data_IF_195163110713
#
_entry.id   IF_195163110713
#
_cell.length_a   1.000
_cell.length_b   1.000
_cell.length_c   1.000
_cell.angle_alpha   90.00
_cell.angle_beta   90.00
_cell.angle_gamma   90.00
#
_symmetry.space_group_name_H-M   'P 1'
#
loop_
_entity.id
_entity.type
_entity.pdbx_description
1 polymer ?
#
# COMPACT_ATOMS: atom_id res chain seq x y z
N UNK A 1 0.82 -8.84 -31.16
CA UNK A 1 2.10 -9.15 -30.67
C UNK A 1 2.33 -9.66 -29.60
N UNK A 2 2.35 -10.58 -29.37
CA UNK A 2 2.74 -10.80 -27.97
C UNK A 2 3.72 -10.46 -27.14
N UNK A 3 4.04 -9.73 -26.47
CA UNK A 3 5.22 -9.17 -25.84
C UNK A 3 6.11 -9.72 -24.79
N UNK A 4 7.23 -10.30 -25.27
CA UNK A 4 7.98 -10.86 -24.57
C UNK A 4 8.68 -10.09 -23.01
N UNK A 5 7.86 -10.62 -22.53
CA UNK A 5 8.37 -10.23 -20.96
C UNK A 5 10.04 -9.89 -20.73
N UNK A 6 10.38 -8.92 -20.77
CA UNK A 6 12.26 -8.56 -20.30
C UNK A 6 11.79 -9.12 -19.09
N UNK A 7 13.06 -10.42 -19.08
CA UNK A 7 13.42 -11.06 -17.99
C UNK A 7 14.41 -10.34 -17.49
N UNK A 8 14.22 -9.98 -16.36
CA UNK A 8 14.94 -9.39 -15.60
C UNK A 8 16.27 -9.98 -15.07
N UNK A 9 17.54 -10.01 -14.61
CA UNK A 9 18.96 -10.83 -13.93
C UNK A 9 17.71 -11.84 -12.57
N UNK A 10 18.32 -12.55 -12.74
CA UNK A 10 18.90 -13.18 -11.17
C UNK A 10 19.07 -12.03 -9.97
N UNK A 11 17.68 -12.32 -9.11
CA UNK A 11 18.10 -11.49 -8.05
C UNK A 11 17.69 -10.00 -8.15
N UNK A 12 17.41 -10.03 -9.32
CA UNK A 12 17.04 -8.13 -9.88
C UNK A 12 16.48 -7.65 -8.23
N UNK A 13 15.38 -7.97 -8.40
CA UNK A 13 14.11 -7.60 -6.86
C UNK A 13 14.22 -7.69 -6.01
N UNK A 14 15.71 -8.71 -5.36
CA UNK A 14 16.16 -8.39 -4.13
C UNK A 14 16.81 -7.51 -3.63
N UNK A 15 17.50 -6.43 -4.82
CA UNK A 15 17.95 -5.13 -4.41
C UNK A 15 16.84 -4.05 -3.96
N UNK A 16 16.57 -3.68 -2.96
CA UNK A 16 15.48 -2.10 -2.77
C UNK A 16 15.76 -0.94 -3.95
N UNK A 17 17.21 -0.59 -4.58
CA UNK A 17 17.06 0.66 -5.49
C UNK A 17 16.63 -0.45 -6.59
N UNK A 18 16.74 -1.23 -7.24
CA UNK A 18 16.20 -1.99 -8.19
C UNK A 18 14.66 -1.85 -8.15
N UNK A 19 14.22 -2.10 -6.98
CA UNK A 19 12.52 -2.16 -6.84
C UNK A 19 12.02 -0.45 -6.97
N UNK A 20 12.89 0.14 -6.12
CA UNK A 20 12.60 1.82 -6.32
C UNK A 20 12.64 2.60 -8.13
N UNK A 21 13.50 2.37 -8.12
CA UNK A 21 13.77 2.67 -9.64
C UNK A 21 12.47 2.09 -10.65
N UNK A 22 12.33 0.72 -10.58
CA UNK A 22 11.27 0.92 -11.22
C UNK A 22 9.82 1.33 -10.61
N UNK A 23 9.43 1.38 -9.27
CA UNK A 23 8.13 2.35 -8.95
C UNK A 23 8.50 3.68 -9.23
N UNK A 24 9.39 4.32 -9.52
CA UNK A 24 10.00 5.78 -9.90
C UNK A 24 9.28 5.90 -11.70
N UNK A 25 10.19 4.52 -12.17
CA UNK A 25 9.69 4.91 -13.74
C UNK A 25 8.49 4.28 -14.17
N UNK A 26 7.94 3.42 -13.31
CA UNK A 26 6.66 2.89 -13.51
C UNK A 26 5.39 4.31 -12.69
N UNK A 27 5.60 5.25 -11.86
CA UNK A 27 5.23 6.40 -12.08
C UNK A 27 4.51 7.80 -12.48
N UNK A 28 6.27 7.53 -13.11
CA UNK A 28 6.74 8.71 -13.90
C UNK A 28 5.60 8.35 -15.21
N UNK A 29 5.71 6.92 -16.02
CA UNK A 29 4.78 6.63 -16.78
C UNK A 29 3.09 6.67 -16.65
N UNK A 30 2.77 6.61 -15.45
CA UNK A 30 1.26 6.42 -15.14
C UNK A 30 0.90 8.13 -14.56
N UNK A 31 1.92 8.81 -14.61
CA UNK A 31 1.19 10.42 -14.14
C UNK A 31 1.22 9.85 -12.45
N UNK A 32 2.09 9.10 -11.56
CA UNK A 32 1.38 9.35 -10.54
C UNK A 32 2.50 9.92 -9.43
N UNK A 33 1.99 10.97 -8.66
CA UNK A 33 3.05 11.00 -7.52
C UNK A 33 3.60 10.05 -6.34
N UNK A 34 4.51 9.82 -7.10
CA UNK A 34 5.37 8.33 -6.28
C UNK A 34 5.74 8.89 -4.86
N UNK A 35 5.41 10.16 -4.15
CA UNK A 35 5.53 10.31 -2.70
C UNK A 35 4.93 11.07 -2.09
N UNK A 36 3.42 10.81 -2.65
CA UNK A 36 2.23 10.52 -2.44
C UNK A 36 1.31 9.05 -1.83
N UNK A 37 1.23 8.37 -1.07
CA UNK A 37 0.30 7.86 -0.44
C UNK A 37 -0.63 7.10 -1.47
N UNK A 38 -1.68 8.12 -1.12
CA UNK A 38 -2.79 8.07 -1.81
C UNK A 38 -2.73 7.54 -3.61
N UNK A 39 -1.73 8.40 -4.03
CA UNK A 39 -2.08 8.24 -5.61
C UNK A 39 -2.13 6.88 -6.14
N UNK A 40 -1.12 5.77 -5.40
CA UNK A 40 -1.09 4.70 -5.63
C UNK A 40 -2.03 3.43 -5.72
N UNK A 41 -3.31 4.15 -5.09
CA UNK A 41 -4.44 3.49 -5.10
C UNK A 41 -5.14 2.93 -5.80
N UNK A 42 -4.54 3.45 -7.14
CA UNK A 42 -5.49 3.37 -8.68
C UNK A 42 -4.58 1.79 -9.27
N UNK A 43 -3.64 1.79 -8.65
CA UNK A 43 -2.31 0.59 -9.55
C UNK A 43 -2.84 -0.82 -8.92
N UNK A 44 -2.96 -1.14 -9.95
CA UNK A 44 -3.06 -2.87 -10.20
C UNK A 44 -2.11 -3.54 -10.82
N UNK A 45 -2.15 -5.17 -9.97
CA UNK A 45 -0.67 -5.88 -10.23
C UNK A 45 -1.11 -6.16 -11.71
N UNK A 46 -2.07 -6.32 -12.25
CA UNK A 46 -2.13 -6.43 -13.65
C UNK A 46 -1.39 -5.04 -14.17
N UNK A 47 -1.35 -3.47 -14.19
CA UNK A 47 -0.60 -2.98 -14.90
C UNK A 47 1.32 -3.26 -14.29
N UNK A 48 1.51 -3.46 -13.04
CA UNK A 48 2.81 -3.91 -13.33
C UNK A 48 3.00 -4.88 -13.91
N UNK A 49 2.83 -5.94 -13.85
CA UNK A 49 3.17 -7.16 -14.49
C UNK A 49 3.03 -6.89 -16.30
N UNK A 50 2.36 -5.95 -16.71
CA UNK A 50 2.02 -5.36 -17.98
C UNK A 50 3.45 -4.90 -18.54
N UNK A 51 4.00 -3.81 -17.52
CA UNK A 51 5.49 -3.13 -17.52
C UNK A 51 6.61 -4.37 -16.77
N UNK A 52 6.47 -5.78 -16.79
CA UNK A 52 7.48 -5.63 -16.51
C UNK A 52 8.05 -6.63 -14.71
N UNK A 53 6.98 -5.78 -14.04
CA UNK A 53 6.81 -6.35 -12.58
C UNK A 53 6.68 -7.35 -12.10
N UNK A 54 6.19 -8.29 -13.07
CA UNK A 54 5.49 -9.91 -12.69
C UNK A 54 6.29 -10.51 -11.62
N UNK A 55 8.09 -10.99 -11.77
CA UNK A 55 8.64 -11.36 -11.02
C UNK A 55 8.64 -10.72 -9.86
N UNK A 56 8.61 -9.32 -9.23
CA UNK A 56 8.54 -8.55 -8.17
C UNK A 56 7.88 -9.72 -7.02
N UNK A 57 6.69 -9.98 -7.47
CA UNK A 57 5.53 -11.03 -6.73
C UNK A 57 5.80 -12.45 -6.33
N UNK A 58 6.95 -12.68 -7.27
CA UNK A 58 7.94 -13.41 -6.33
C UNK A 58 8.52 -13.74 -4.68
N UNK A 59 9.23 -11.97 -4.27
CA UNK A 59 9.66 -11.99 -3.28
C UNK A 59 8.03 -10.79 -2.52
N UNK A 60 7.26 -10.79 -2.71
CA UNK A 60 6.37 -10.28 -2.15
C UNK A 60 4.97 -10.77 -2.21
N UNK A 61 4.25 -10.84 -1.21
CA UNK A 61 2.81 -11.29 -0.77
C UNK A 61 1.76 -10.31 -1.67
N UNK A 62 1.81 -9.06 -1.53
CA UNK A 62 1.24 -7.98 -1.53
C UNK A 62 2.01 -6.74 -2.73
N UNK A 63 1.00 -5.57 -3.06
CA UNK A 63 1.29 -4.50 -3.79
C UNK A 63 2.00 -3.17 -2.62
N UNK A 64 1.15 -3.90 -1.58
CA UNK A 64 1.21 -3.19 -0.23
C UNK A 64 2.52 -3.64 0.60
N UNK A 65 2.97 -4.66 0.25
CA UNK A 65 4.94 -4.61 0.83
C UNK A 65 5.41 -4.17 0.01
N UNK A 66 5.26 -4.30 -1.38
CA UNK A 66 6.53 -3.98 -2.23
C UNK A 66 6.30 -2.34 -1.81
N UNK A 67 5.71 -1.33 -1.61
CA UNK A 67 5.35 -0.09 -1.44
C UNK A 67 6.17 0.12 -0.18
N UNK A 68 5.49 -0.32 0.82
CA UNK A 68 6.32 -0.03 2.05
C UNK A 68 7.85 -0.45 2.13
N UNK A 69 8.50 -1.42 1.77
CA UNK A 69 9.72 -1.92 1.41
C UNK A 69 10.19 -0.87 0.84
N UNK A 70 9.95 -0.32 -0.49
CA UNK A 70 10.46 -0.01 -0.99
C UNK A 70 10.66 2.01 -1.13
N UNK A 71 9.53 2.45 -0.35
CA UNK A 71 9.64 4.32 0.25
C UNK A 71 8.87 3.44 1.67
N UNK A 72 10.24 3.46 2.27
CA UNK A 72 10.05 3.18 3.88
C UNK A 72 9.86 4.45 4.63
N UNK A 73 10.44 5.63 3.82
CA UNK A 73 10.28 6.94 4.45
C UNK A 73 8.82 7.76 4.23
N UNK A 74 8.12 7.08 3.43
CA UNK A 74 6.36 7.32 2.99
C UNK A 74 5.40 7.03 4.81
N UNK A 75 4.54 7.53 5.35
CA UNK A 75 3.91 7.30 6.05
C UNK A 75 2.91 6.19 5.63
N UNK A 76 2.95 4.89 5.05
CA UNK A 76 1.62 3.46 4.96
C UNK A 76 0.37 3.38 6.04
N UNK A 77 0.00 3.63 6.36
CA UNK A 77 -1.67 3.70 6.80
C UNK A 77 -2.95 3.31 5.95
N UNK A 78 -3.74 2.52 6.55
CA UNK A 78 -4.91 2.23 5.54
C UNK A 78 -5.96 3.76 5.64
N UNK A 79 -5.54 4.55 6.13
CA UNK A 79 -5.30 5.66 6.18
C UNK A 79 -4.96 6.72 4.81
N UNK A 80 -4.17 6.37 4.63
CA UNK A 80 -3.09 7.39 3.55
C UNK A 80 -3.05 6.74 2.40
N UNK A 81 -3.37 5.59 2.25
CA UNK A 81 -4.17 5.09 0.77
C UNK A 81 -5.16 4.12 0.86
N UNK A 82 -5.83 3.72 -0.77
CA UNK A 82 -6.42 2.94 -0.80
C UNK A 82 -6.02 1.43 -1.62
N UNK A 83 -4.45 1.12 -1.42
CA UNK A 83 -4.12 0.00 -2.06
C UNK A 83 -4.49 -1.03 -0.95
N UNK A 84 -5.10 -2.00 -2.12
CA UNK A 84 -5.34 -3.40 -1.22
C UNK A 84 -4.09 -4.24 -0.19
N UNK A 85 -4.79 -4.05 1.38
CA UNK A 85 -3.97 -4.65 2.41
C UNK A 85 -3.60 -6.35 2.02
N UNK A 86 -2.62 -6.75 2.88
CA UNK A 86 -2.39 -8.53 2.03
C UNK A 86 -3.27 -8.96 3.03
N UNK A 87 -3.51 -10.03 2.55
CA UNK A 87 -4.18 -11.13 3.04
C UNK A 87 -3.97 -11.31 4.82
N UNK A 88 -4.80 -11.39 5.41
CA UNK A 88 -4.59 -11.58 7.30
C UNK A 88 -4.01 -10.04 8.08
N UNK A 89 -3.92 -9.12 7.43
CA UNK A 89 -3.59 -8.15 7.82
C UNK A 89 -4.48 -7.36 9.17
N UNK A 90 -5.79 -7.85 9.05
CA UNK A 90 -6.57 -7.41 10.27
C UNK A 90 -6.88 -8.39 10.77
N UNK A 91 -5.76 -9.29 10.95
CA UNK A 91 -5.83 -11.06 12.44
C UNK A 91 -5.13 -10.05 13.41
N UNK A 92 -4.16 -9.19 13.14
CA UNK A 92 -2.40 -8.54 13.86
C UNK A 92 -4.01 -7.43 14.78
N UNK A 93 -3.66 -8.06 16.19
CA UNK A 93 -4.39 -6.55 16.93
C UNK A 93 -3.32 -5.36 17.04
N UNK A 94 -2.27 -5.70 17.05
CA UNK A 94 -1.30 -4.01 16.59
C UNK A 94 -2.18 -3.14 15.58
N UNK A 95 -2.17 -3.71 14.19
CA UNK A 95 -3.09 -3.16 13.27
C UNK A 95 -4.24 -2.89 13.32
N UNK A 96 -5.01 -3.44 13.88
CA UNK A 96 -6.25 -2.87 14.21
C UNK A 96 -6.12 -1.45 15.13
N UNK A 97 -5.30 -2.13 16.51
CA UNK A 97 -4.67 -0.59 17.29
C UNK A 97 -4.65 0.70 16.41
N UNK A 98 -3.24 0.54 15.48
CA UNK A 98 -2.71 1.11 14.73
C UNK A 98 -3.59 2.39 14.19
N UNK A 99 -4.75 1.28 13.21
CA UNK A 99 -5.76 2.03 12.75
C UNK A 99 -7.28 2.68 13.70
N UNK A 100 -7.28 1.94 14.71
CA UNK A 100 -8.14 3.01 15.54
C UNK A 100 -8.14 4.13 15.97
N UNK A 101 -6.16 4.25 16.08
CA UNK A 101 -5.64 5.01 17.02
C UNK A 101 -5.28 6.54 15.67
N UNK A 102 -5.81 5.79 14.44
CA UNK A 102 -5.49 6.88 13.41
C UNK A 102 -6.97 7.07 12.91
N UNK A 103 -7.91 6.95 13.20
CA UNK A 103 -8.86 7.23 12.96
C UNK A 103 -9.11 7.86 13.95
N UNK A 104 -8.86 7.99 15.42
CA UNK A 104 -9.67 9.02 16.48
C UNK A 104 -8.42 10.30 16.48
N UNK A 105 -7.84 10.03 15.95
CA UNK A 105 -6.71 11.24 15.45
C UNK A 105 -7.55 11.79 14.22
N UNK A 106 -7.99 11.41 13.18
CA UNK A 106 -8.16 11.86 12.46
C UNK A 106 -9.63 12.48 12.17
N UNK A 107 -10.60 11.98 13.59
CA UNK A 107 -11.80 12.78 14.11
C UNK A 107 -11.80 13.06 14.67
N UNK A 108 -10.29 13.92 15.44
CA UNK A 108 -9.99 14.93 16.39
C UNK A 108 -10.76 14.18 18.17
N UNK A 109 -10.59 12.47 18.44
CA UNK A 109 -10.85 12.19 19.87
C UNK A 109 -9.68 11.57 20.43
N UNK A 110 -10.12 11.22 21.82
CA UNK A 110 -9.54 10.31 22.65
C UNK A 110 -9.75 8.83 22.40
N UNK A 111 -8.92 8.13 21.69
CA UNK A 111 -9.03 6.33 21.56
C UNK A 111 -9.60 5.38 22.96
N UNK A 112 -9.13 6.19 23.74
CA UNK A 112 -9.48 5.63 25.36
C UNK A 112 -10.65 6.22 25.51
N UNK A 113 -11.18 6.85 25.68
CA UNK A 113 -12.56 7.16 25.67
C UNK A 113 -13.55 6.69 24.96
N UNK A 114 -14.39 5.49 25.93
CA UNK A 114 -15.62 4.51 24.87
C UNK A 114 -16.80 5.26 24.23
N UNK A 115 -16.96 6.24 24.93
CA UNK A 115 -18.48 7.09 24.41
C UNK A 115 -18.05 7.62 23.21
N UNK A 116 -16.96 8.17 22.94
CA UNK A 116 -16.78 8.74 21.49
C UNK A 116 -16.53 7.72 20.20
N UNK A 117 -16.21 6.46 20.80
CA UNK A 117 -16.71 5.34 19.55
C UNK A 117 -17.91 5.43 19.38
N UNK A 118 -19.08 5.77 19.99
CA UNK A 118 -20.28 5.57 19.63
C UNK A 118 -20.92 6.30 17.82
N UNK A 119 -20.21 7.68 18.09
CA UNK A 119 -20.80 7.77 16.87
C UNK A 119 -19.79 7.45 15.99
N UNK A 120 -18.76 6.81 15.84
CA UNK A 120 -18.10 6.00 14.55
C UNK A 120 -19.06 5.21 14.30
N UNK A 121 -19.43 4.86 12.84
CA UNK A 121 -20.65 3.98 12.73
C UNK A 121 -19.54 3.16 11.45
N UNK A 122 -19.72 1.77 11.10
CA UNK A 122 -19.07 1.09 10.43
C UNK A 122 -18.99 1.49 8.87
N UNK A 123 -19.59 2.48 8.37
CA UNK A 123 -19.31 2.71 7.13
C UNK A 123 -18.80 3.97 7.01
N UNK A 124 -18.06 4.74 8.82
CA UNK A 124 -16.76 5.64 8.63
C UNK A 124 -15.90 4.94 9.16
N UNK A 125 -15.98 3.69 8.76
CA UNK A 125 -14.13 2.95 9.56
C UNK A 125 -14.29 2.26 7.45
N UNK A 126 -15.14 1.91 7.22
CA UNK A 126 -15.29 1.64 5.23
C UNK A 126 -14.36 2.68 4.62
N UNK A 127 -15.11 3.91 4.61
CA UNK A 127 -14.24 5.24 4.30
C UNK A 127 -13.04 5.59 4.97
N UNK A 128 -12.68 5.01 6.09
CA UNK A 128 -11.37 5.53 6.27
C UNK A 128 -10.37 4.26 5.85
N UNK A 129 -11.31 3.03 5.21
CA UNK A 129 -9.83 1.88 4.60
C UNK A 129 -10.12 0.67 5.69
N UNK A 130 -10.73 1.11 6.79
CA UNK A 130 -11.43 -0.69 7.02
C UNK A 130 -12.02 -1.32 7.03
#
# INVERSE_FOLDING_TARGET
ASGRLLRVAQGFWKSPANRRQFLLDFALKEDIKWNEPMDWSGVTIKQLRARGGGSLFVYFNSFWDVLRTTFPELHWSPLSTKVRLPPGYWEDKAHQRQFCDGVAQKLSFDPSYSAHWKAVTADKFIELGG
#
